data_IF_110199440378
#
_entry.id   IF_110199440378
#
_cell.length_a   1.000
_cell.length_b   1.000
_cell.length_c   1.000
_cell.angle_alpha   90.00
_cell.angle_beta   90.00
_cell.angle_gamma   90.00
#
_symmetry.space_group_name_H-M   'P 1'
#
loop_
_entity.id
_entity.type
_entity.pdbx_description
1 polymer ?
#
# COMPACT_ATOMS: atom_id res chain seq x y z
N UNK A 1 -4.57 26.65 11.42
CA UNK A 1 -3.31 25.63 11.16
C UNK A 1 -3.31 24.65 10.01
N UNK A 2 -2.48 24.84 8.45
CA UNK A 2 -2.74 24.54 7.32
C UNK A 2 -2.19 22.72 7.43
N UNK A 3 -3.54 22.20 7.38
CA UNK A 3 -3.55 20.45 7.66
C UNK A 3 -2.24 20.39 5.87
N UNK A 4 -1.35 20.18 5.67
CA UNK A 4 -0.58 19.60 4.95
C UNK A 4 -0.27 18.51 4.98
N UNK A 5 -1.29 17.58 4.06
CA UNK A 5 -1.08 16.46 3.97
C UNK A 5 0.18 16.31 2.87
N UNK A 6 0.85 15.22 3.12
CA UNK A 6 2.57 14.61 2.73
C UNK A 6 2.22 13.53 1.94
N UNK A 7 3.17 13.89 0.46
CA UNK A 7 3.15 12.70 -0.50
C UNK A 7 1.85 12.88 -0.92
N UNK A 8 1.78 11.34 -2.47
CA UNK A 8 2.00 10.11 -2.35
C UNK A 8 3.64 9.87 -2.39
N UNK A 9 4.55 9.61 -1.56
CA UNK A 9 5.70 9.29 -1.82
C UNK A 9 6.01 7.48 -2.47
N UNK A 10 6.76 7.65 -2.89
CA UNK A 10 6.70 5.93 -3.70
C UNK A 10 7.89 4.95 -2.60
N UNK A 11 6.70 4.01 -2.35
CA UNK A 11 7.47 3.18 -1.51
C UNK A 11 7.90 1.63 -2.81
N UNK A 12 6.90 1.34 -3.53
CA UNK A 12 7.81 -0.21 -4.08
C UNK A 12 6.93 -0.07 -5.50
N UNK A 13 7.60 -0.61 -6.37
CA UNK A 13 6.81 -0.77 -7.60
C UNK A 13 7.15 -2.36 -7.76
N UNK A 14 5.76 -2.92 -8.28
CA UNK A 14 5.37 -4.66 -7.83
C UNK A 14 5.62 -4.91 -9.34
N UNK A 15 6.31 -5.71 -10.10
CA UNK A 15 6.32 -6.29 -10.89
C UNK A 15 4.61 -7.13 -11.76
N UNK A 16 4.34 -6.67 -12.87
CA UNK A 16 3.18 -6.81 -13.27
C UNK A 16 1.97 -6.04 -12.52
N UNK A 17 1.78 -5.65 -11.31
CA UNK A 17 0.82 -5.17 -10.42
C UNK A 17 0.38 -3.55 -10.34
N UNK A 18 1.92 -3.37 -10.26
CA UNK A 18 1.52 -1.54 -9.59
C UNK A 18 2.18 -1.18 -8.63
N UNK A 19 2.06 0.15 -8.02
CA UNK A 19 3.01 0.42 -6.86
C UNK A 19 2.15 0.93 -5.87
N UNK A 20 3.16 0.91 -4.83
CA UNK A 20 2.99 1.18 -3.81
C UNK A 20 3.04 2.65 -3.22
N UNK A 21 2.15 3.37 -2.71
CA UNK A 21 2.66 4.49 -1.68
C UNK A 21 2.47 5.04 -0.84
N UNK A 22 3.18 5.32 0.19
CA UNK A 22 2.49 6.28 1.56
C UNK A 22 2.54 7.98 1.71
N UNK A 23 1.39 7.96 2.43
CA UNK A 23 1.07 9.56 2.88
C UNK A 23 1.09 9.47 4.10
N UNK A 24 1.16 11.16 4.36
CA UNK A 24 1.37 11.62 6.12
C UNK A 24 0.36 12.85 5.99
N UNK A 25 -0.75 12.89 7.10
CA UNK A 25 -1.39 13.74 7.26
C UNK A 25 -0.60 14.27 8.93
N UNK A 26 0.14 15.48 9.00
CA UNK A 26 0.46 15.60 10.16
C UNK A 26 -0.12 16.28 11.26
N UNK A 27 -1.63 17.21 10.73
CA UNK A 27 -2.62 17.54 12.01
C UNK A 27 -3.90 16.01 12.15
N UNK A 28 -3.58 14.87 11.81
CA UNK A 28 -4.47 13.65 12.01
C UNK A 28 -3.55 12.99 12.88
N UNK A 29 -4.15 12.14 13.75
CA UNK A 29 -4.10 11.37 14.28
C UNK A 29 -5.27 10.50 14.47
N UNK A 30 -4.98 9.20 13.74
CA UNK A 30 -3.84 8.54 12.98
C UNK A 30 -3.28 9.31 11.91
N UNK A 31 -2.00 9.54 11.59
CA UNK A 31 -1.71 10.23 10.83
C UNK A 31 -0.69 9.89 9.46
N UNK A 32 -0.95 8.48 9.14
CA UNK A 32 -0.43 7.39 8.15
C UNK A 32 -0.91 6.52 7.59
N UNK A 33 -0.97 6.77 6.42
CA UNK A 33 -1.77 5.75 5.43
C UNK A 33 -0.64 4.80 4.36
N UNK A 34 -1.08 4.12 3.10
CA UNK A 34 -0.58 3.60 2.47
C UNK A 34 -1.70 4.12 1.10
N UNK A 35 -1.15 4.02 -0.14
CA UNK A 35 -1.92 3.85 -1.32
C UNK A 35 -1.32 2.87 -2.42
N UNK A 36 -2.31 2.71 -3.30
CA UNK A 36 -1.75 1.88 -4.46
C UNK A 36 -2.01 2.53 -5.59
N UNK A 37 -1.34 2.13 -6.76
CA UNK A 37 -2.23 2.35 -8.08
C UNK A 37 -1.73 1.25 -9.29
N UNK A 38 -2.62 0.43 -9.51
CA UNK A 38 -2.57 -0.41 -10.45
C UNK A 38 -1.99 0.03 -11.46
N UNK A 39 -1.16 -0.89 -12.60
CA UNK A 39 -0.66 -0.50 -13.85
C UNK A 39 -1.64 -0.70 -14.29
N UNK A 40 -1.71 0.31 -15.78
CA UNK A 40 -2.66 0.25 -17.15
C UNK A 40 -2.56 -1.08 -17.74
N UNK A 41 -1.45 -1.11 -18.20
CA UNK A 41 -1.28 -2.55 -19.04
C UNK A 41 -1.19 -3.99 -17.83
N UNK A 42 -1.84 -3.95 -16.76
CA UNK A 42 -2.36 -4.49 -15.81
C UNK A 42 -3.48 -5.54 -16.32
N UNK A 43 -3.36 -6.30 -15.17
CA UNK A 43 -5.01 -7.13 -15.26
C UNK A 43 -5.57 -7.28 -13.50
N UNK A 44 -6.67 -6.79 -13.99
CA UNK A 44 -7.84 -6.90 -12.53
C UNK A 44 -6.91 -8.00 -11.24
N UNK A 45 -6.80 -7.30 -10.00
CA UNK A 45 -6.53 -7.78 -9.28
C UNK A 45 -7.16 -7.39 -8.26
N UNK A 46 -7.07 -8.23 -6.90
CA UNK A 46 -7.56 -8.20 -5.19
C UNK A 46 -7.00 -7.67 -4.65
N UNK A 47 -7.14 -6.99 -4.27
CA UNK A 47 -6.27 -6.00 -2.98
C UNK A 47 -6.91 -6.14 -1.28
N UNK A 48 -6.11 -6.27 -0.44
CA UNK A 48 -6.58 -6.69 0.72
C UNK A 48 -5.45 -5.53 1.80
N UNK A 49 -5.83 -4.92 2.57
CA UNK A 49 -5.45 -4.03 3.46
C UNK A 49 -5.50 -4.71 4.84
N UNK A 50 -4.31 -5.07 5.40
CA UNK A 50 -4.63 -5.50 6.93
C UNK A 50 -3.95 -4.62 7.90
N UNK A 51 -4.20 -4.01 9.03
CA UNK A 51 -3.34 -3.40 10.21
C UNK A 51 -3.75 -3.76 11.21
N UNK A 52 -3.00 -4.53 12.50
CA UNK A 52 -3.23 -4.62 13.32
C UNK A 52 -3.86 -6.26 13.68
N UNK A 53 -3.15 -6.77 12.55
CA UNK A 53 -4.05 -8.34 12.36
C UNK A 53 -5.37 -8.62 12.09
N UNK A 54 -5.94 -7.54 11.55
CA UNK A 54 -7.73 -7.53 11.12
C UNK A 54 -7.69 -7.42 9.73
N UNK A 55 -8.72 -8.11 9.06
CA UNK A 55 -8.71 -6.92 7.68
C UNK A 55 -9.39 -6.31 7.66
N UNK A 56 -9.01 -4.64 7.35
CA UNK A 56 -9.59 -3.20 7.17
C UNK A 56 -10.20 -3.34 6.04
N UNK A 57 -9.87 -3.21 4.59
CA UNK A 57 -10.36 -3.24 3.56
C UNK A 57 -10.27 -4.29 2.41
N UNK A 58 -11.44 -5.11 1.79
CA UNK A 58 -11.06 -6.01 0.49
C UNK A 58 -11.14 -4.61 -0.47
N UNK A 59 -10.89 -4.99 -1.60
CA UNK A 59 -11.27 -4.49 -3.20
C UNK A 59 -10.84 -4.87 -4.02
N UNK A 60 -11.21 -5.23 -5.46
CA UNK A 60 -10.89 -5.22 -6.28
C UNK A 60 -10.58 -4.04 -7.41
N UNK A 61 -9.37 -4.43 -7.78
CA UNK A 61 -8.94 -2.93 -8.44
C UNK A 61 -8.51 -3.17 -10.67
N UNK A 62 -9.17 -2.59 -10.77
CA UNK A 62 -9.10 -2.82 -12.67
C UNK A 62 -7.43 -1.94 -12.53
N UNK A 63 -6.83 -2.49 -14.15
CA UNK A 63 -5.92 -1.67 -14.74
C UNK A 63 -6.06 -0.10 -14.59
N UNK A 64 -5.25 0.91 -14.56
CA UNK A 64 -4.80 2.08 -13.85
C UNK A 64 -5.53 2.51 -13.21
N UNK A 65 -6.80 2.09 -12.73
CA UNK A 65 -7.10 2.74 -11.10
C UNK A 65 -6.12 2.82 -10.04
N UNK A 66 -6.46 3.82 -8.98
CA UNK A 66 -5.60 4.32 -8.19
C UNK A 66 -6.47 4.22 -6.81
N UNK A 67 -6.25 3.44 -5.13
CA UNK A 67 -6.78 3.68 -4.31
C UNK A 67 -5.86 3.66 -2.79
N UNK A 68 -6.89 5.05 -2.48
CA UNK A 68 -6.09 5.71 -1.07
C UNK A 68 -6.76 4.76 0.01
N UNK A 69 -5.93 4.21 0.78
CA UNK A 69 -6.60 3.93 1.66
C UNK A 69 -6.77 4.77 3.17
N UNK A 70 -7.54 4.80 4.21
CA UNK A 70 -7.54 5.57 5.51
C UNK A 70 -6.62 5.28 6.02
N UNK A 71 -6.55 6.60 7.06
CA UNK A 71 -5.29 6.97 7.71
C UNK A 71 -5.87 5.69 8.99
N UNK A 72 -4.53 5.34 9.80
CA UNK A 72 -4.80 4.20 10.46
C UNK A 72 -3.62 4.38 11.83
N UNK A 73 -3.83 3.45 13.10
CA UNK A 73 -3.20 3.70 13.93
C UNK A 73 -2.45 2.54 14.13
N UNK A 74 -2.61 1.62 13.33
CA UNK A 74 -1.78 0.63 13.46
C UNK A 74 -0.15 0.75 13.17
N UNK A 75 0.99 0.28 13.64
CA UNK A 75 2.14 0.51 13.35
C UNK A 75 1.94 -0.52 11.93
N UNK A 76 2.10 -1.73 11.52
CA UNK A 76 2.53 -2.39 11.01
C UNK A 76 0.56 -2.61 9.74
N UNK A 77 1.07 -2.54 8.95
CA UNK A 77 0.30 -2.07 7.98
C UNK A 77 0.66 -3.09 6.69
N UNK A 78 -0.12 -4.06 6.50
CA UNK A 78 0.01 -5.37 5.17
C UNK A 78 -0.95 -5.23 3.83
N UNK A 79 -0.59 -4.84 2.89
CA UNK A 79 -1.22 -4.76 1.63
C UNK A 79 -1.12 -6.63 1.09
N UNK A 80 -2.33 -7.29 0.48
CA UNK A 80 -1.98 -8.69 -0.13
C UNK A 80 -2.48 -8.64 -1.31
N UNK A 81 -1.91 -8.55 -2.17
CA UNK A 81 -2.68 -8.20 -3.65
C UNK A 81 -2.83 -10.42 -4.38
N UNK A 82 -3.94 -9.91 -5.30
CA UNK A 82 -4.01 -11.00 -6.09
C UNK A 82 -4.20 -11.14 -6.99
N UNK A 83 -3.86 -11.53 -8.45
CA UNK A 83 -4.04 -11.46 -9.98
C UNK A 83 -4.25 -12.73 -10.02
N UNK A 84 -5.39 -12.87 -10.73
CA UNK A 84 -5.75 -14.20 -11.50
C UNK A 84 -5.65 -13.96 -13.02
N UNK A 85 -4.92 -14.85 -13.78
CA UNK A 85 -4.24 -14.46 -15.34
C UNK A 85 -4.60 -15.98 -15.73
N UNK A 86 -4.74 -16.17 -17.17
CA UNK A 86 -4.58 -17.41 -17.69
C UNK A 86 -3.17 -17.74 -17.47
N UNK A 87 -2.43 -17.36 -17.58
CA UNK A 87 -1.24 -17.56 -16.89
C UNK A 87 -0.68 -18.30 -15.35
N UNK A 88 -1.43 -18.17 -15.12
CA UNK A 88 -1.94 -18.94 -13.23
C UNK A 88 -1.88 -17.59 -12.47
N UNK A 89 -1.70 -17.60 -11.21
CA UNK A 89 -2.01 -16.43 -9.92
C UNK A 89 -0.90 -15.83 -9.51
N UNK A 90 -0.77 -15.05 -10.02
CA UNK A 90 0.25 -13.86 -9.10
C UNK A 90 -0.38 -13.61 -7.72
N UNK A 91 0.53 -14.22 -6.45
CA UNK A 91 0.57 -13.38 -5.35
C UNK A 91 1.83 -12.56 -4.63
N UNK A 92 1.63 -11.30 -3.78
CA UNK A 92 2.09 -10.56 -3.51
C UNK A 92 1.44 -9.70 -1.99
N UNK A 93 3.01 -9.84 -1.29
CA UNK A 93 2.77 -8.81 -0.17
C UNK A 93 3.48 -8.27 0.57
N UNK A 94 3.07 -6.75 0.54
CA UNK A 94 3.73 -5.35 1.27
C UNK A 94 3.69 -5.09 2.39
N UNK A 95 4.49 -5.74 3.30
CA UNK A 95 4.36 -5.23 4.88
C UNK A 95 4.93 -3.65 5.19
N UNK A 96 4.32 -2.82 5.61
CA UNK A 96 5.27 -1.70 6.22
C UNK A 96 5.00 -1.62 7.25
N UNK A 97 6.26 -1.02 8.39
CA UNK A 97 6.12 -0.53 9.59
C UNK A 97 6.60 0.75 9.81
N UNK A 98 5.39 1.64 10.49
CA UNK A 98 5.71 2.45 10.89
C UNK A 98 5.94 2.49 12.55
N UNK A 99 7.63 2.75 12.72
CA UNK A 99 8.08 2.75 14.25
C UNK A 99 7.72 4.22 14.59
N UNK A 100 7.54 4.18 16.00
CA UNK A 100 6.77 5.59 16.60
C UNK A 100 8.31 6.18 16.91
N UNK A 101 7.64 7.68 16.87
CA UNK A 101 8.58 8.58 17.42
C UNK A 101 9.75 9.18 15.65
N UNK A 102 9.39 8.62 14.77
CA UNK A 102 9.66 8.48 12.98
C UNK A 102 8.99 9.84 13.09
N UNK A 103 9.35 10.83 11.81
CA UNK A 103 8.42 11.80 11.21
C UNK A 103 8.45 11.51 9.51
N UNK A 104 7.63 10.39 9.58
CA UNK A 104 7.06 9.81 7.64
C UNK A 104 6.49 10.67 6.84
N UNK A 105 6.36 12.41 7.16
CA UNK A 105 5.52 13.03 6.43
C UNK A 105 7.04 13.83 5.40
N UNK A 106 7.98 12.92 5.27
CA UNK A 106 9.53 13.18 4.25
C UNK A 106 9.24 12.14 3.30
N UNK A 107 9.78 12.57 2.00
CA UNK A 107 9.90 11.57 0.88
C UNK A 107 11.20 10.68 1.56
N UNK A 108 12.25 11.42 1.80
CA UNK A 108 13.71 10.64 2.16
C UNK A 108 13.75 9.83 3.26
N UNK A 109 12.81 9.85 3.89
CA UNK A 109 12.78 9.28 5.47
C UNK A 109 11.49 7.87 4.98
N UNK A 110 11.71 7.09 4.37
CA UNK A 110 10.36 6.02 4.30
C UNK A 110 10.21 5.01 5.25
N UNK A 111 9.47 4.60 5.69
CA UNK A 111 9.02 3.43 6.61
C UNK A 111 9.42 2.32 6.27
N UNK A 112 9.88 1.34 7.01
CA UNK A 112 10.65 0.27 7.09
C UNK A 112 9.45 -0.95 5.95
N UNK A 113 9.87 -1.51 4.93
CA UNK A 113 8.97 -2.36 4.38
C UNK A 113 9.51 -3.73 3.94
N UNK A 114 8.51 -4.74 3.88
CA UNK A 114 9.16 -6.19 3.51
C UNK A 114 8.29 -6.44 2.64
N UNK A 115 8.69 -7.09 1.42
CA UNK A 115 8.23 -7.12 -0.15
C UNK A 115 8.09 -8.59 -0.29
N UNK A 116 7.10 -9.83 -0.55
CA UNK A 116 7.58 -11.19 -0.96
C UNK A 116 6.19 -11.12 -2.00
N UNK A 117 6.77 -11.67 -3.13
CA UNK A 117 6.31 -12.20 -4.29
C UNK A 117 6.50 -13.43 -4.49
N UNK A 118 5.83 -13.98 -4.46
CA UNK A 118 4.88 -15.58 -4.71
C UNK A 118 4.83 -15.76 -6.57
N UNK A 119 5.48 -17.13 -6.76
CA UNK A 119 5.95 -17.55 -8.33
C UNK A 119 4.20 -17.90 -8.33
N UNK A 120 4.09 -17.76 -9.70
CA UNK A 120 2.46 -18.12 -10.47
C UNK A 120 2.13 -19.35 -10.37
N UNK A 121 1.18 -20.10 -9.71
CA UNK A 121 1.21 -21.31 -9.45
C UNK A 121 -0.82 -21.14 -10.36
#
# INVERSE_FOLDING_TARGET
ASATVRGPFLLVSLPSLGTVDWRCDAARQPGLALGFRAFSAGADLYLRLRAGGRTVLRRQILPGQMIRFPYLQARIQRLDFVQGTKAGTLRASVTVNFLPGFGYCWPYFPPRMDVRVLPRR
#
